data_IF_000090463409
#
_entry.id   IF_000090463409
#
_cell.length_a   1.000
_cell.length_b   1.000
_cell.length_c   1.000
_cell.angle_alpha   90.00
_cell.angle_beta   90.00
_cell.angle_gamma   90.00
#
_symmetry.space_group_name_H-M   'P 1'
#
loop_
_entity.id
_entity.type
_entity.pdbx_description
1 polymer ?
#
# COMPACT_ATOMS: atom_id res chain seq x y z
N UNK A 1 26.46 -92.18 -44.44
CA UNK A 1 25.63 -91.67 -43.56
C UNK A 1 26.40 -90.81 -42.13
N UNK A 2 25.56 -89.43 -41.69
CA UNK A 2 26.01 -88.98 -40.68
C UNK A 2 27.16 -87.67 -40.61
N UNK A 3 27.03 -86.81 -41.11
CA UNK A 3 26.86 -85.70 -40.58
C UNK A 3 27.28 -85.18 -39.29
N UNK A 4 28.52 -84.39 -39.62
CA UNK A 4 28.63 -82.95 -38.28
C UNK A 4 29.01 -82.33 -38.74
N UNK A 5 27.87 -80.86 -38.77
CA UNK A 5 28.15 -79.51 -39.19
C UNK A 5 28.21 -78.73 -38.09
N UNK A 6 29.45 -78.38 -37.57
CA UNK A 6 29.96 -77.65 -36.73
C UNK A 6 29.63 -76.41 -37.23
N UNK A 7 28.46 -75.46 -37.43
CA UNK A 7 28.31 -74.59 -38.04
C UNK A 7 29.36 -72.75 -36.88
N UNK A 8 29.80 -72.53 -37.57
CA UNK A 8 30.70 -70.93 -36.86
C UNK A 8 30.08 -69.93 -37.62
N UNK A 9 28.98 -69.40 -36.48
CA UNK A 9 28.04 -68.87 -36.55
C UNK A 9 29.82 -67.47 -36.69
N UNK A 10 30.36 -66.89 -37.06
CA UNK A 10 31.18 -66.20 -37.65
C UNK A 10 30.49 -64.88 -37.15
N UNK A 11 30.02 -64.11 -36.23
CA UNK A 11 29.61 -63.12 -35.78
C UNK A 11 30.19 -61.87 -36.72
N UNK A 12 29.71 -60.92 -37.68
CA UNK A 12 30.14 -59.86 -37.95
C UNK A 12 29.28 -58.73 -37.17
N UNK A 13 30.56 -58.45 -36.43
CA UNK A 13 30.54 -56.88 -35.75
C UNK A 13 29.74 -56.09 -36.38
N UNK A 14 28.57 -56.06 -35.26
CA UNK A 14 27.77 -54.02 -35.74
C UNK A 14 28.76 -53.06 -36.38
N UNK A 15 28.38 -52.30 -37.78
CA UNK A 15 29.02 -51.20 -38.46
C UNK A 15 28.95 -50.29 -36.87
N UNK A 16 30.41 -50.23 -36.17
CA UNK A 16 30.72 -49.45 -34.96
C UNK A 16 30.45 -47.60 -35.23
N UNK A 17 30.59 -47.53 -36.60
CA UNK A 17 30.23 -45.79 -37.02
C UNK A 17 29.31 -45.03 -37.06
N UNK A 18 28.08 -45.72 -37.13
CA UNK A 18 26.73 -44.64 -37.51
C UNK A 18 26.54 -44.46 -35.67
N UNK A 19 26.11 -45.30 -34.67
CA UNK A 19 25.57 -45.24 -33.40
C UNK A 19 26.28 -44.23 -32.79
N UNK A 20 27.90 -44.11 -32.73
CA UNK A 20 28.47 -43.10 -32.16
C UNK A 20 28.45 -41.69 -32.45
N UNK A 21 28.04 -41.20 -33.77
CA UNK A 21 27.82 -40.67 -34.40
C UNK A 21 26.36 -39.76 -34.53
N UNK A 22 25.81 -40.94 -34.03
CA UNK A 22 24.14 -40.01 -33.79
C UNK A 22 24.58 -39.82 -31.99
N UNK A 23 25.13 -40.59 -31.53
CA UNK A 23 24.79 -40.06 -29.84
C UNK A 23 25.87 -38.49 -29.84
N UNK A 24 26.80 -38.31 -31.00
CA UNK A 24 27.65 -37.20 -31.11
C UNK A 24 26.85 -35.87 -30.88
N UNK A 25 25.96 -36.08 -32.20
CA UNK A 25 25.13 -35.31 -33.09
C UNK A 25 23.84 -34.73 -31.55
N UNK A 26 23.18 -36.05 -31.45
CA UNK A 26 22.84 -35.96 -29.87
C UNK A 26 22.82 -34.81 -28.54
N UNK A 27 23.97 -35.02 -27.92
CA UNK A 27 24.65 -34.42 -27.42
C UNK A 27 25.09 -33.24 -27.82
N UNK A 28 25.59 -32.69 -29.23
CA UNK A 28 25.32 -31.29 -30.11
C UNK A 28 24.22 -30.67 -29.75
N UNK A 29 23.19 -31.23 -29.96
CA UNK A 29 21.84 -30.77 -30.01
C UNK A 29 21.48 -30.25 -28.99
N UNK A 30 21.63 -31.04 -27.96
CA UNK A 30 21.18 -31.01 -26.49
C UNK A 30 22.03 -30.12 -26.04
N UNK A 31 23.36 -29.61 -26.30
CA UNK A 31 24.01 -28.68 -25.67
C UNK A 31 23.54 -27.34 -26.68
N UNK A 32 23.54 -27.41 -27.57
CA UNK A 32 22.98 -26.17 -28.63
C UNK A 32 21.65 -25.57 -27.89
N UNK A 33 20.79 -26.70 -27.68
CA UNK A 33 19.64 -26.53 -27.18
C UNK A 33 18.95 -26.22 -25.73
N UNK A 34 20.11 -26.19 -25.00
CA UNK A 34 20.27 -26.09 -23.44
C UNK A 34 20.02 -24.61 -23.14
N UNK A 35 18.78 -24.64 -22.41
CA UNK A 35 17.98 -23.42 -22.06
C UNK A 35 19.23 -22.80 -21.25
N UNK A 36 19.85 -21.39 -20.98
CA UNK A 36 20.60 -20.92 -21.15
C UNK A 36 20.20 -20.19 -19.33
N UNK A 37 20.44 -20.68 -17.67
CA UNK A 37 20.01 -19.85 -16.90
C UNK A 37 19.86 -18.64 -17.40
N UNK A 38 19.03 -17.81 -16.96
CA UNK A 38 18.81 -16.35 -17.31
C UNK A 38 18.93 -16.02 -15.99
N UNK A 39 19.84 -14.90 -15.47
CA UNK A 39 19.58 -14.28 -14.21
C UNK A 39 19.12 -12.95 -14.73
N UNK A 40 17.58 -13.08 -13.66
CA UNK A 40 16.73 -12.08 -13.51
C UNK A 40 16.25 -11.58 -12.28
N UNK A 41 15.91 -10.38 -12.27
CA UNK A 41 15.21 -10.03 -11.30
C UNK A 41 14.00 -9.25 -11.22
N UNK A 42 12.71 -9.18 -10.66
CA UNK A 42 11.94 -8.81 -10.66
C UNK A 42 11.40 -8.39 -9.29
N UNK A 43 10.28 -6.76 -9.67
CA UNK A 43 10.64 -5.81 -8.28
C UNK A 43 9.13 -5.83 -8.48
N UNK A 44 7.79 -5.60 -7.47
CA UNK A 44 6.74 -5.35 -7.28
C UNK A 44 6.53 -4.46 -5.99
N UNK A 45 5.60 -3.56 -6.30
CA UNK A 45 4.74 -2.63 -4.94
C UNK A 45 3.76 -2.69 -5.05
N UNK A 46 2.55 -2.07 -4.43
CA UNK A 46 1.53 -2.05 -4.79
C UNK A 46 0.82 -0.51 -5.84
N UNK A 47 0.06 -0.80 -6.68
CA UNK A 47 -0.12 0.31 -7.43
C UNK A 47 -0.43 1.29 -6.62
N UNK A 48 -0.97 1.46 -6.27
CA UNK A 48 -1.82 3.04 -5.31
C UNK A 48 -1.34 2.34 -3.68
N UNK A 49 -1.69 3.73 -2.94
CA UNK A 49 -1.53 3.58 -1.68
C UNK A 49 -2.07 4.71 -1.19
N UNK A 50 -2.73 4.84 -0.29
CA UNK A 50 -3.96 5.90 0.09
C UNK A 50 -3.27 6.19 2.02
N UNK A 51 -3.18 7.23 2.58
CA UNK A 51 -3.18 7.77 3.87
C UNK A 51 -3.28 9.02 4.25
N UNK A 52 -3.74 9.32 5.37
CA UNK A 52 -3.87 10.04 6.21
C UNK A 52 -3.25 11.23 6.49
N UNK A 53 -3.28 12.55 5.84
CA UNK A 53 -2.12 13.37 6.59
C UNK A 53 -2.01 12.94 8.48
N UNK A 54 -0.79 12.82 8.66
CA UNK A 54 0.21 12.75 9.87
C UNK A 54 0.17 11.33 10.36
N UNK A 55 0.09 10.25 9.30
CA UNK A 55 0.22 9.04 9.24
C UNK A 55 1.57 8.30 8.92
N UNK A 56 1.81 7.58 9.24
CA UNK A 56 2.99 6.69 8.54
C UNK A 56 3.01 5.58 7.66
N UNK A 57 3.45 5.85 6.63
CA UNK A 57 3.02 4.92 5.85
C UNK A 57 4.28 3.97 5.14
N UNK A 58 3.96 2.90 4.96
CA UNK A 58 5.41 2.04 4.48
C UNK A 58 5.14 1.81 3.10
N UNK A 59 5.96 2.06 2.44
CA UNK A 59 6.01 2.14 0.91
C UNK A 59 6.38 0.80 0.76
N UNK A 60 5.95 -0.12 0.56
CA UNK A 60 6.05 -1.55 0.43
C UNK A 60 7.06 -2.18 -0.77
N UNK A 61 7.79 -2.63 -0.73
CA UNK A 61 8.38 -3.37 -1.76
C UNK A 61 9.58 -4.50 -1.76
N UNK A 62 8.79 -5.50 -2.46
CA UNK A 62 9.49 -6.58 -2.54
C UNK A 62 9.85 -6.99 -3.93
N UNK A 63 11.04 -8.20 -4.10
CA UNK A 63 11.71 -8.65 -5.10
C UNK A 63 11.89 -10.08 -4.83
N UNK A 64 11.40 -10.57 -6.01
CA UNK A 64 12.33 -11.87 -6.39
C UNK A 64 13.45 -12.25 -7.63
N UNK A 65 14.89 -12.88 -6.69
CA UNK A 65 16.05 -12.85 -7.66
C UNK A 65 16.39 -14.01 -7.55
N UNK A 66 16.95 -14.12 -8.88
CA UNK A 66 17.45 -15.62 -9.28
C UNK A 66 19.00 -15.91 -8.67
N UNK A 67 19.40 -15.19 -8.39
CA UNK A 67 20.85 -14.75 -7.41
C UNK A 67 20.78 -14.64 -5.94
N UNK A 68 21.16 -15.21 -5.01
CA UNK A 68 20.96 -14.57 -3.66
C UNK A 68 21.65 -13.25 -3.19
N UNK A 69 21.26 -11.86 -3.00
CA UNK A 69 21.77 -10.88 -2.29
C UNK A 69 23.01 -11.02 -1.82
N UNK A 70 23.43 -10.28 -2.29
CA UNK A 70 25.18 -9.80 -1.82
C UNK A 70 25.00 -8.46 -1.24
N UNK A 71 26.99 -8.02 -0.90
CA UNK A 71 27.22 -7.03 -0.52
C UNK A 71 27.05 -5.79 -1.83
N UNK A 72 27.16 -6.68 -3.20
CA UNK A 72 26.78 -5.66 -4.31
C UNK A 72 25.25 -5.19 -4.02
N UNK A 73 24.32 -5.80 -3.74
CA UNK A 73 22.84 -5.47 -3.75
C UNK A 73 22.71 -3.53 -3.44
N UNK A 74 21.99 -3.04 -4.43
CA UNK A 74 21.29 -2.08 -4.27
C UNK A 74 19.58 -1.98 -4.43
N UNK A 75 19.46 -1.19 -3.18
CA UNK A 75 18.36 -0.51 -3.46
C UNK A 75 18.23 0.91 -3.47
N UNK A 76 17.43 1.68 -4.90
CA UNK A 76 16.97 3.12 -4.56
C UNK A 76 15.81 3.38 -4.36
N UNK A 77 15.10 4.24 -4.11
CA UNK A 77 13.92 4.78 -3.55
C UNK A 77 14.29 6.47 -4.57
N UNK A 78 13.05 6.08 -5.32
CA UNK A 78 13.02 7.89 -5.99
C UNK A 78 11.50 8.27 -5.94
N UNK A 79 11.50 9.63 -6.15
CA UNK A 79 10.51 10.00 -5.94
C UNK A 79 10.03 11.10 -7.05
N UNK A 80 8.26 10.94 -7.45
CA UNK A 80 7.75 11.73 -8.68
C UNK A 80 6.81 12.63 -8.60
N UNK A 81 7.04 14.28 -7.75
CA UNK A 81 5.73 14.61 -7.92
C UNK A 81 4.79 14.68 -8.90
N UNK A 82 3.04 15.03 -8.25
CA UNK A 82 2.12 15.00 -9.00
C UNK A 82 2.47 15.85 -10.14
N UNK A 83 2.50 17.14 -9.83
CA UNK A 83 3.22 18.33 -10.56
C UNK A 83 3.83 17.58 -11.87
N UNK A 84 4.53 16.79 -11.91
CA UNK A 84 5.47 15.87 -12.93
C UNK A 84 7.34 16.36 -12.57
N UNK A 85 7.86 16.30 -13.86
CA UNK A 85 9.03 16.62 -13.94
C UNK A 85 10.33 15.38 -13.86
N UNK A 86 11.42 15.48 -13.42
CA UNK A 86 12.20 14.38 -13.13
C UNK A 86 12.10 13.50 -12.15
N UNK A 87 12.38 12.34 -11.88
CA UNK A 87 12.57 12.21 -10.61
C UNK A 87 13.52 12.10 -10.14
N UNK A 88 13.64 12.39 -8.53
CA UNK A 88 14.58 12.56 -7.42
C UNK A 88 15.08 11.26 -6.34
N UNK A 89 15.99 11.08 -6.60
CA UNK A 89 16.29 9.30 -5.49
C UNK A 89 16.38 10.38 -4.26
N UNK A 90 16.21 9.94 -3.14
CA UNK A 90 15.96 10.12 -1.94
C UNK A 90 16.58 9.16 -0.91
N UNK A 91 17.08 8.12 -1.27
CA UNK A 91 17.30 6.95 -0.20
C UNK A 91 17.83 5.68 -1.00
N UNK A 92 18.82 5.69 -0.64
CA UNK A 92 19.66 4.18 -0.48
C UNK A 92 20.32 3.62 0.09
N UNK A 93 20.02 2.30 -0.62
CA UNK A 93 20.93 1.41 0.43
C UNK A 93 21.76 0.43 -0.22
N UNK A 94 23.11 0.33 0.04
CA UNK A 94 24.48 -0.58 -0.45
C UNK A 94 24.80 -0.91 1.19
N UNK A 95 24.42 -2.62 1.39
CA UNK A 95 24.93 -3.13 2.94
C UNK A 95 24.61 -2.40 4.02
N UNK A 96 23.98 -1.17 3.94
CA UNK A 96 23.28 -0.23 5.01
C UNK A 96 22.26 0.96 4.22
N UNK A 97 21.57 1.35 5.04
CA UNK A 97 21.03 2.12 4.73
C UNK A 97 21.34 3.80 4.80
N UNK A 98 21.04 4.43 3.95
CA UNK A 98 21.34 5.86 3.07
C UNK A 98 19.97 6.64 3.17
N UNK A 99 19.79 7.29 4.62
CA UNK A 99 18.19 7.86 4.13
C UNK A 99 18.77 9.67 3.80
N UNK A 100 17.74 10.38 3.43
CA UNK A 100 17.83 11.87 3.03
C UNK A 100 18.37 12.45 3.70
N UNK A 101 19.40 13.26 3.43
CA UNK A 101 20.32 14.31 4.42
C UNK A 101 19.51 15.58 4.69
N UNK A 102 18.70 15.79 3.04
CA UNK A 102 18.24 16.88 3.07
C UNK A 102 16.82 17.02 2.16
N UNK A 103 16.19 17.86 1.94
CA UNK A 103 14.58 18.46 1.23
C UNK A 103 13.43 17.39 2.41
N UNK A 104 12.37 17.47 1.61
CA UNK A 104 11.14 17.65 2.35
C UNK A 104 11.21 16.20 3.12
N UNK A 105 12.04 14.86 2.74
CA UNK A 105 11.90 13.40 3.07
C UNK A 105 13.01 13.34 4.63
N UNK A 106 13.46 14.64 4.70
CA UNK A 106 14.99 14.69 5.90
C UNK A 106 14.08 14.00 7.26
N UNK A 107 14.58 13.34 7.82
CA UNK A 107 14.03 12.65 9.33
C UNK A 107 13.22 11.83 9.22
N UNK A 108 12.76 11.42 8.14
CA UNK A 108 11.57 11.12 7.98
C UNK A 108 11.12 9.75 7.29
N UNK A 109 12.11 9.18 6.62
CA UNK A 109 12.44 8.14 5.95
C UNK A 109 12.83 6.87 6.78
N UNK A 110 12.40 5.85 6.89
CA UNK A 110 13.21 4.75 7.74
C UNK A 110 13.13 3.14 6.87
N UNK A 111 14.02 2.88 6.78
CA UNK A 111 14.44 1.21 6.36
C UNK A 111 13.69 0.34 7.25
N UNK A 112 12.88 -0.21 6.06
CA UNK A 112 12.08 -1.46 6.97
C UNK A 112 12.51 -2.99 6.34
N UNK A 113 13.00 -2.81 5.10
CA UNK A 113 13.68 -3.93 4.59
C UNK A 113 14.29 -5.20 4.96
N UNK A 114 14.32 -6.22 4.41
CA UNK A 114 14.70 -7.49 5.01
C UNK A 114 15.82 -7.61 3.52
N UNK A 115 16.93 -7.63 2.59
CA UNK A 115 17.18 -8.10 1.57
C UNK A 115 16.88 -9.58 1.34
N UNK A 116 17.72 -9.85 2.39
CA UNK A 116 17.77 -11.96 2.38
C UNK A 116 16.19 -12.16 2.11
N UNK A 117 14.84 -11.56 2.91
CA UNK A 117 13.74 -11.89 2.54
C UNK A 117 13.42 -11.60 1.20
N UNK A 118 13.96 -10.92 0.46
CA UNK A 118 13.19 -10.06 -0.43
C UNK A 118 12.70 -8.72 -0.53
N UNK A 119 12.74 -8.26 0.76
CA UNK A 119 12.00 -7.09 1.38
C UNK A 119 13.36 -5.93 0.90
N UNK A 120 12.49 -4.71 0.67
CA UNK A 120 13.20 -3.13 0.06
C UNK A 120 12.32 -2.22 0.47
N UNK A 121 11.66 -2.61 1.41
CA UNK A 121 10.32 -1.20 1.69
C UNK A 121 11.00 -0.27 2.73
N UNK A 122 10.24 0.92 2.63
CA UNK A 122 10.92 1.68 3.00
C UNK A 122 9.76 2.22 4.74
N UNK A 123 9.66 2.76 5.37
CA UNK A 123 8.79 3.58 6.03
C UNK A 123 8.58 5.24 6.01
N UNK A 124 7.72 5.50 5.40
CA UNK A 124 7.47 7.65 5.85
C UNK A 124 6.76 8.09 6.64
N UNK A 125 7.17 8.32 7.30
CA UNK A 125 6.73 8.92 9.05
C UNK A 125 6.37 10.66 8.44
N UNK A 126 4.57 10.52 9.18
CA UNK A 126 4.41 12.42 9.47
C UNK A 126 3.65 12.37 7.83
N UNK A 127 3.11 11.30 7.17
CA UNK A 127 2.60 11.88 5.95
C UNK A 127 2.06 13.44 5.75
N UNK A 128 2.53 14.41 5.01
CA UNK A 128 1.84 15.07 4.45
C UNK A 128 1.01 15.55 3.23
N UNK A 129 -0.02 16.46 2.55
CA UNK A 129 -0.52 16.79 1.35
C UNK A 129 0.98 16.84 0.17
N UNK A 130 2.23 17.31 0.57
CA UNK A 130 2.94 17.45 0.05
C UNK A 130 4.06 16.19 -0.59
N UNK A 131 3.59 15.10 -0.10
CA UNK A 131 4.08 13.73 -0.40
C UNK A 131 3.49 13.12 -1.22
N UNK A 132 2.28 13.75 -1.66
CA UNK A 132 1.73 12.75 -2.80
C UNK A 132 2.38 12.77 -4.29
N UNK A 133 2.65 11.59 -5.03
CA UNK A 133 3.44 11.28 -6.05
C UNK A 133 3.67 9.93 -5.86
N UNK A 134 4.56 9.82 -7.40
CA UNK A 134 5.21 8.96 -7.45
C UNK A 134 6.38 8.41 -6.80
N UNK A 135 6.53 7.03 -6.12
CA UNK A 135 7.65 6.95 -5.54
C UNK A 135 7.78 5.14 -6.68
N UNK A 136 9.33 5.67 -6.63
CA UNK A 136 9.66 4.28 -7.64
C UNK A 136 10.77 3.35 -6.62
N UNK A 137 10.28 2.13 -6.43
CA UNK A 137 11.63 1.27 -6.09
C UNK A 137 12.36 0.54 -6.91
N UNK A 138 13.93 0.83 -7.12
CA UNK A 138 14.95 0.03 -7.99
C UNK A 138 15.64 -0.95 -7.22
N UNK A 139 15.92 -2.05 -7.63
CA UNK A 139 16.26 -2.99 -6.62
C UNK A 139 17.34 -3.68 -7.33
N UNK A 140 19.04 -3.45 -7.59
CA UNK A 140 19.66 -4.23 -8.05
C UNK A 140 20.71 -5.49 -7.58
N UNK A 141 20.55 -6.58 -7.93
CA UNK A 141 21.11 -7.75 -7.62
C UNK A 141 22.13 -8.47 -8.37
N UNK A 142 23.26 -7.84 -8.83
CA UNK A 142 24.29 -8.35 -9.52
C UNK A 142 24.50 -10.02 -9.31
N UNK A 143 24.87 -10.90 -10.17
CA UNK A 143 24.79 -11.04 -11.52
C UNK A 143 23.38 -10.52 -12.67
N UNK A 144 22.23 -10.54 -11.41
CA UNK A 144 20.72 -10.92 -12.32
C UNK A 144 20.63 -8.94 -13.07
N UNK A 145 20.93 -8.78 -13.98
CA UNK A 145 20.63 -7.84 -14.95
C UNK A 145 19.34 -8.11 -16.08
N UNK A 146 18.84 -8.92 -15.71
CA UNK A 146 17.46 -8.83 -16.95
C UNK A 146 16.15 -8.67 -15.80
N UNK A 147 15.01 -8.85 -16.63
CA UNK A 147 13.44 -8.80 -15.62
C UNK A 147 13.07 -7.48 -15.82
N UNK A 148 12.54 -7.35 -14.69
CA UNK A 148 12.05 -5.85 -14.27
C UNK A 148 12.53 -5.84 -12.85
N UNK A 149 13.55 -5.09 -12.79
CA UNK A 149 14.62 -4.09 -11.46
C UNK A 149 13.62 -2.80 -10.63
N UNK A 150 12.48 -2.56 -11.47
CA UNK A 150 11.69 -1.41 -10.86
C UNK A 150 10.28 -1.73 -10.46
N UNK A 151 9.73 -1.48 -9.44
CA UNK A 151 8.28 -0.99 -9.66
C UNK A 151 7.87 0.52 -8.98
N UNK A 152 6.59 0.87 -8.88
CA UNK A 152 6.00 1.95 -8.80
C UNK A 152 4.83 2.23 -8.21
N UNK A 153 4.38 2.95 -7.09
CA UNK A 153 3.04 3.04 -6.48
C UNK A 153 3.06 4.46 -6.34
N UNK A 154 1.77 4.88 -6.48
CA UNK A 154 0.96 6.01 -6.59
C UNK A 154 0.71 6.16 -4.86
N UNK A 155 1.36 7.61 -4.53
CA UNK A 155 0.80 7.60 -2.65
C UNK A 155 -0.51 8.67 -2.78
N UNK A 156 -1.62 8.82 -2.50
CA UNK A 156 -2.33 9.99 -2.08
C UNK A 156 -2.60 10.33 -0.38
N UNK A 157 -2.25 10.84 -0.20
CA UNK A 157 -2.49 11.50 1.44
C UNK A 157 -3.36 12.31 1.31
N UNK A 158 -4.78 12.40 2.02
CA UNK A 158 -5.80 13.13 2.38
C UNK A 158 -5.72 13.59 3.42
N UNK A 159 -6.68 14.66 3.92
CA UNK A 159 -6.47 15.49 5.19
C UNK A 159 -7.28 14.44 6.43
N UNK A 160 -6.90 14.56 7.06
CA UNK A 160 -7.66 13.81 8.61
C UNK A 160 -8.60 14.08 8.57
N UNK A 161 -10.14 13.71 8.23
CA UNK A 161 -10.87 14.11 8.93
C UNK A 161 -11.48 13.14 10.05
N UNK A 162 -11.41 14.18 11.13
CA UNK A 162 -12.24 13.65 12.16
C UNK A 162 -13.45 13.34 11.86
N UNK A 163 -13.77 12.09 11.91
CA UNK A 163 -15.52 11.80 11.40
C UNK A 163 -15.67 11.75 13.07
N UNK A 164 -16.65 12.78 13.79
CA UNK A 164 -17.30 12.95 14.86
C UNK A 164 -18.13 11.46 14.39
N UNK A 165 -18.07 9.96 15.03
CA UNK A 165 -18.60 9.21 15.09
C UNK A 165 -19.63 9.30 16.13
N UNK A 166 -20.92 10.35 15.57
CA UNK A 166 -21.97 10.04 16.68
C UNK A 166 -22.45 8.94 16.68
N UNK A 167 -23.22 7.80 18.06
CA UNK A 167 -23.93 6.64 18.15
C UNK A 167 -25.45 7.26 17.54
N UNK A 168 -26.10 6.75 16.31
CA UNK A 168 -27.46 7.17 16.53
C UNK A 168 -28.16 7.09 17.57
N UNK A 169 -28.35 6.02 18.43
CA UNK A 169 -28.70 5.77 20.33
C UNK A 169 -28.06 7.26 20.71
N UNK A 170 -26.95 7.62 20.72
CA UNK A 170 -26.57 9.10 21.59
C UNK A 170 -27.42 9.99 21.02
N UNK A 171 -27.58 10.33 19.93
CA UNK A 171 -28.61 11.39 19.34
C UNK A 171 -30.10 11.20 19.45
N UNK A 172 -29.99 9.91 19.04
CA UNK A 172 -31.95 10.05 19.70
C UNK A 172 -32.10 10.06 21.44
N UNK A 173 -31.04 9.81 22.07
CA UNK A 173 -31.43 10.43 23.39
C UNK A 173 -31.13 11.35 23.95
N UNK A 174 -30.24 12.13 23.04
CA UNK A 174 -29.88 13.48 23.71
C UNK A 174 -31.53 14.34 22.65
N UNK A 175 -32.05 14.09 21.81
CA UNK A 175 -33.60 14.53 21.57
C UNK A 175 -34.26 14.06 22.08
N UNK A 176 -34.23 13.40 22.91
CA UNK A 176 -35.50 12.42 24.05
C UNK A 176 -35.27 13.19 25.59
N UNK A 177 -34.15 13.49 25.97
CA UNK A 177 -33.74 13.65 27.10
C UNK A 177 -33.58 15.16 27.49
N UNK A 178 -32.98 15.91 26.25
CA UNK A 178 -33.21 17.92 26.42
C UNK A 178 -34.32 18.35 26.19
N UNK A 179 -35.35 18.39 25.34
CA UNK A 179 -36.91 18.68 25.82
C UNK A 179 -37.19 18.28 26.61
N UNK A 180 -36.85 16.93 27.42
CA UNK A 180 -37.86 16.63 28.61
C UNK A 180 -37.26 17.36 29.84
N UNK A 181 -36.31 17.36 29.97
CA UNK A 181 -35.34 18.41 30.73
C UNK A 181 -35.47 19.83 30.76
N UNK A 182 -35.58 20.33 29.53
CA UNK A 182 -36.59 21.63 29.50
C UNK A 182 -37.51 21.88 29.97
N UNK A 183 -38.64 20.68 29.54
CA UNK A 183 -40.37 20.92 30.08
C UNK A 183 -40.25 20.62 31.67
N UNK A 184 -39.42 20.17 32.13
CA UNK A 184 -39.52 19.96 33.69
C UNK A 184 -38.66 20.80 34.46
N UNK A 185 -37.44 21.63 33.93
CA UNK A 185 -37.11 22.75 34.18
C UNK A 185 -38.04 23.57 34.28
N UNK A 186 -39.04 23.97 33.09
CA UNK A 186 -39.73 25.15 33.02
C UNK A 186 -40.98 25.06 33.91
N UNK A 187 -41.87 24.06 33.98
CA UNK A 187 -42.53 23.55 35.57
C UNK A 187 -42.17 23.27 36.74
N UNK A 188 -40.54 23.29 36.82
CA UNK A 188 -40.19 23.34 38.10
C UNK A 188 -40.31 24.96 38.95
N UNK A 189 -39.83 25.58 37.33
CA UNK A 189 -39.22 27.36 37.69
C UNK A 189 -40.90 27.79 37.80
N UNK A 190 -42.11 27.59 37.11
CA UNK A 190 -43.47 28.16 37.76
C UNK A 190 -43.87 27.34 38.76
N UNK A 191 -43.51 26.46 39.60
CA UNK A 191 -44.05 25.84 40.86
C UNK A 191 -43.22 26.96 41.80
N UNK A 192 -41.90 27.12 41.78
CA UNK A 192 -41.14 27.50 42.68
C UNK A 192 -40.93 29.10 42.74
N UNK A 193 -41.46 29.56 41.79
CA UNK A 193 -41.75 31.49 41.47
C UNK A 193 -42.68 31.55 41.24
N UNK A 194 -44.05 30.95 42.14
CA UNK A 194 -45.73 31.23 41.35
C UNK A 194 -45.69 32.82 41.27
N UNK A 195 -46.46 32.53 39.72
CA UNK A 195 -47.09 34.27 39.13
C UNK A 195 -47.54 35.13 39.87
N UNK A 196 -46.87 35.92 40.68
CA UNK A 196 -47.65 36.95 41.61
C UNK A 196 -48.59 37.36 40.39
N UNK A 197 -49.80 36.96 40.60
CA UNK A 197 -51.27 37.86 39.80
C UNK A 197 -51.14 39.26 40.39
N UNK A 198 -50.53 39.99 39.59
CA UNK A 198 -50.39 41.38 39.83
C UNK A 198 -52.10 41.87 39.38
N UNK A 199 -52.99 41.37 39.87
CA UNK A 199 -54.60 42.09 40.11
C UNK A 199 -54.52 43.48 39.31
N UNK A 200 -54.73 42.98 37.90
CA UNK A 200 -55.77 43.98 36.92
C UNK A 200 -57.37 44.27 37.18
N UNK A 201 -57.14 44.91 38.56
CA UNK A 201 -58.48 45.02 38.94
C UNK A 201 -58.34 46.40 37.92
N UNK A 202 -59.79 46.58 37.21
CA UNK A 202 -60.20 47.85 36.56
C UNK A 202 -60.09 47.95 35.56
N UNK A 203 -60.95 48.71 34.44
CA UNK A 203 -62.95 48.81 34.53
C UNK A 203 -63.45 48.62 33.00
N UNK A 204 -64.23 47.68 33.07
CA UNK A 204 -65.29 48.22 32.45
C UNK A 204 -66.03 48.74 32.45
N UNK A 205 -66.05 49.73 31.64
CA UNK A 205 -67.07 50.77 31.61
C UNK A 205 -67.83 51.11 30.44
N UNK A 206 -69.15 50.44 30.29
CA UNK A 206 -70.38 50.84 29.36
C UNK A 206 -70.76 52.26 29.24
N UNK A 207 -70.45 52.84 28.16
CA UNK A 207 -71.49 53.72 27.87
C UNK A 207 -73.00 53.51 27.74
N UNK A 208 -74.11 53.70 28.42
CA UNK A 208 -75.47 53.64 28.47
C UNK A 208 -75.80 54.89 27.47
N UNK A 209 -76.71 54.61 26.27
CA UNK A 209 -77.36 55.50 25.45
C UNK A 209 -77.78 57.26 25.88
N UNK A 210 -77.86 57.98 25.20
CA UNK A 210 -78.59 58.61 24.73
C UNK A 210 -79.01 59.23 23.76
N UNK A 211 -80.45 58.86 22.66
CA UNK A 211 -80.52 60.02 21.60
C UNK A 211 -81.14 61.20 21.56
N UNK A 212 -81.04 61.99 20.30
CA UNK A 212 -81.84 63.48 20.02
C UNK A 212 -80.83 63.84 18.87
N UNK A 213 -82.23 64.24 17.91
CA UNK A 213 -81.65 64.73 16.95
C UNK A 213 -81.76 64.89 15.54
#
# INVERSE_FOLDING_TARGET
MRVNLFSELKMRRPRQGNTALYVVLLVYLIGFFAPCLVSSITVSTPAELHASKGDTVTLSCTYTSTSRPTSKMTVDWSYRPQSGGPPLTFFHFSSRAFPPLDGQFTGRIRWQGTPSRGDASISLINATLKDNGTYTCSVRNPPDVHGSPTAHTVLTVTPKVSSIRFSDVAVLLAFVLLPSAIITLILIGRMLCPKKQRNQSKAYRSPIEVTEG
#
